data_IF_843841535567
#
_entry.id   IF_843841535567
#
_cell.length_a   1.000
_cell.length_b   1.000
_cell.length_c   1.000
_cell.angle_alpha   90.00
_cell.angle_beta   90.00
_cell.angle_gamma   90.00
#
_symmetry.space_group_name_H-M   'P 1'
#
loop_
_entity.id
_entity.type
_entity.pdbx_description
1 polymer ?
#
# COMPACT_ATOMS: atom_id res chain seq x y z
N UNK A 1 -46.58 6.41 1.98
CA UNK A 1 -45.59 6.05 3.31
C UNK A 1 -45.56 4.75 3.39
N UNK A 2 -46.29 3.86 2.80
CA UNK A 2 -46.06 2.18 3.01
C UNK A 2 -44.55 2.15 2.00
N UNK A 3 -44.39 2.84 1.48
CA UNK A 3 -42.81 2.41 0.74
C UNK A 3 -41.36 3.29 1.73
N UNK A 4 -41.92 4.08 2.14
CA UNK A 4 -40.77 4.78 3.16
C UNK A 4 -40.60 3.79 4.30
N UNK A 5 -41.54 2.78 5.22
CA UNK A 5 -41.68 2.43 6.59
C UNK A 5 -40.70 0.83 5.54
N UNK A 6 -41.12 -0.07 4.57
CA UNK A 6 -40.59 -0.93 4.04
C UNK A 6 -39.39 -1.22 3.69
N UNK A 7 -38.84 0.35 3.22
CA UNK A 7 -37.28 0.57 3.30
C UNK A 7 -36.55 0.88 4.47
N UNK A 8 -37.51 1.54 5.26
CA UNK A 8 -36.34 1.73 6.11
C UNK A 8 -36.32 0.32 7.40
N UNK A 9 -37.58 -0.39 7.39
CA UNK A 9 -37.80 -1.89 8.00
C UNK A 9 -36.40 -2.50 7.44
N UNK A 10 -36.55 -2.92 5.91
CA UNK A 10 -35.21 -3.21 5.44
C UNK A 10 -33.97 -3.01 5.42
N UNK A 11 -33.61 -1.80 5.50
CA UNK A 11 -32.44 -1.22 6.09
C UNK A 11 -31.70 -1.39 7.64
N UNK A 12 -32.67 -1.57 8.59
CA UNK A 12 -32.82 -1.97 10.04
C UNK A 12 -32.38 -3.00 10.38
N UNK A 13 -32.74 -4.28 9.26
CA UNK A 13 -32.91 -5.44 9.60
C UNK A 13 -31.05 -5.91 9.11
N UNK A 14 -30.70 -5.37 8.02
CA UNK A 14 -29.29 -5.12 7.29
C UNK A 14 -28.30 -4.86 8.29
N UNK A 15 -28.54 -3.77 8.97
CA UNK A 15 -27.61 -3.26 10.08
C UNK A 15 -28.25 -3.87 11.29
N UNK A 16 -28.76 -5.13 12.17
CA UNK A 16 -29.09 -5.69 13.21
C UNK A 16 -28.44 -6.65 12.89
N UNK A 17 -28.02 -7.14 11.91
CA UNK A 17 -27.27 -8.60 11.51
C UNK A 17 -26.04 -8.92 12.62
N UNK A 18 -26.00 -8.73 13.96
CA UNK A 18 -24.29 -8.94 14.34
C UNK A 18 -23.48 -10.44 13.21
N UNK A 19 -21.99 -10.43 13.30
CA UNK A 19 -21.55 -11.27 12.30
C UNK A 19 -21.89 -12.89 13.02
N UNK A 20 -22.38 -13.66 12.58
CA UNK A 20 -21.93 -14.61 13.42
C UNK A 20 -21.00 -15.08 14.20
N UNK A 21 -20.47 -15.76 15.21
CA UNK A 21 -18.81 -15.97 15.66
C UNK A 21 -17.69 -16.41 14.74
N UNK A 22 -18.41 -17.64 13.85
CA UNK A 22 -18.10 -18.21 12.74
C UNK A 22 -17.11 -16.90 11.22
N UNK A 23 -18.22 -15.91 11.22
CA UNK A 23 -18.06 -14.97 9.80
C UNK A 23 -17.02 -14.18 9.84
N UNK A 24 -16.08 -14.79 11.02
CA UNK A 24 -14.65 -13.77 11.41
C UNK A 24 -13.54 -14.88 11.12
N UNK A 25 -14.06 -16.15 10.04
CA UNK A 25 -12.70 -17.13 9.74
C UNK A 25 -12.08 -15.59 9.03
N UNK A 26 -11.03 -14.98 9.14
CA UNK A 26 -9.90 -14.49 8.95
C UNK A 26 -9.70 -14.93 7.49
N UNK A 27 -10.64 -14.37 6.85
CA UNK A 27 -10.37 -14.80 4.85
C UNK A 27 -8.63 -14.32 4.77
N UNK A 28 -8.47 -15.67 3.75
CA UNK A 28 -7.02 -15.88 3.21
C UNK A 28 -6.85 -14.80 2.42
N UNK A 29 -7.92 -14.39 1.50
CA UNK A 29 -8.21 -13.05 1.07
C UNK A 29 -7.39 -11.82 1.78
N UNK A 30 -7.87 -11.83 3.44
CA UNK A 30 -7.40 -10.43 3.57
C UNK A 30 -5.91 -10.59 4.10
N UNK A 31 -5.28 -11.76 4.38
CA UNK A 31 -4.24 -12.32 4.32
C UNK A 31 -3.37 -12.06 3.15
N UNK A 32 -3.72 -12.01 2.23
CA UNK A 32 -3.28 -11.97 0.74
C UNK A 32 -2.72 -10.58 0.47
N UNK A 33 -3.96 -9.52 0.71
CA UNK A 33 -4.41 -8.10 0.54
C UNK A 33 -2.90 -7.86 1.19
N UNK A 34 -2.88 -7.77 2.38
CA UNK A 34 -1.91 -7.35 3.89
C UNK A 34 -0.34 -8.09 2.90
N UNK A 35 -0.26 -9.25 2.27
CA UNK A 35 0.70 -9.37 2.21
C UNK A 35 1.52 -9.09 0.77
N UNK A 36 0.48 -8.92 -0.22
CA UNK A 36 0.89 -8.00 -1.23
C UNK A 36 0.45 -6.23 -1.35
N UNK A 37 0.18 -5.84 -0.68
CA UNK A 37 0.89 -4.44 0.27
C UNK A 37 1.91 -4.06 0.72
N UNK A 38 2.67 -5.59 1.90
CA UNK A 38 3.90 -5.60 2.25
C UNK A 38 4.91 -5.83 1.32
N UNK A 39 4.60 -6.29 0.01
CA UNK A 39 5.52 -6.89 -0.64
C UNK A 39 5.95 -5.58 -2.02
N UNK A 40 4.36 -4.97 -2.45
CA UNK A 40 4.06 -3.68 -2.96
C UNK A 40 5.19 -2.36 -2.40
N UNK A 41 5.04 -2.24 -1.02
CA UNK A 41 5.88 -1.62 -0.37
C UNK A 41 7.37 -1.82 -0.68
N UNK A 42 7.85 -3.27 -0.19
CA UNK A 42 9.22 -4.18 0.20
C UNK A 42 9.58 -3.51 -1.12
N UNK A 43 8.82 -3.69 -2.73
CA UNK A 43 9.91 -3.14 -4.02
C UNK A 43 9.85 -2.20 -3.83
N UNK A 44 8.94 -0.80 -3.58
CA UNK A 44 9.47 0.06 -3.99
C UNK A 44 10.57 0.70 -3.18
N UNK A 45 10.67 0.39 -1.48
CA UNK A 45 11.83 0.76 -1.10
C UNK A 45 13.01 0.46 -1.42
N UNK A 46 13.18 -1.20 -2.28
CA UNK A 46 13.86 -1.66 -2.80
C UNK A 46 14.49 -0.63 -4.33
N UNK A 47 13.26 -0.31 -4.52
CA UNK A 47 13.73 0.01 -6.13
C UNK A 47 14.46 1.78 -5.71
N UNK A 48 14.22 2.17 -4.24
CA UNK A 48 14.35 3.88 -3.73
C UNK A 48 16.05 3.62 -3.25
N UNK A 49 15.98 2.97 -2.54
CA UNK A 49 17.48 2.07 -1.93
C UNK A 49 18.42 1.72 -3.42
N UNK A 50 17.74 1.05 -4.69
CA UNK A 50 18.65 0.46 -5.34
C UNK A 50 19.09 1.89 -6.50
N UNK A 51 18.23 2.86 -5.86
CA UNK A 51 18.97 4.02 -7.16
C UNK A 51 19.98 5.27 -6.30
N UNK A 52 20.01 4.93 -5.17
CA UNK A 52 20.73 5.71 -3.98
C UNK A 52 22.02 5.02 -3.83
N UNK A 53 21.94 3.81 -4.20
CA UNK A 53 23.09 2.78 -4.47
C UNK A 53 24.06 2.91 -4.95
N UNK A 54 23.26 3.41 -6.42
CA UNK A 54 23.90 3.33 -7.52
C UNK A 54 24.35 4.73 -7.85
N UNK A 55 23.54 5.62 -7.27
CA UNK A 55 24.14 7.07 -7.00
C UNK A 55 25.55 7.48 -6.10
N UNK A 56 25.40 6.49 -5.27
CA UNK A 56 26.46 6.51 -4.31
C UNK A 56 27.96 5.40 -4.92
N UNK A 57 27.61 4.41 -5.22
CA UNK A 57 28.79 3.68 -5.89
C UNK A 57 29.14 4.77 -7.26
N UNK A 58 28.52 5.35 -8.20
CA UNK A 58 29.11 6.00 -8.89
C UNK A 58 29.97 7.66 -8.14
N UNK A 59 29.40 8.38 -6.79
CA UNK A 59 30.35 9.17 -6.24
C UNK A 59 31.49 8.34 -5.88
N UNK A 60 31.45 7.53 -5.04
CA UNK A 60 32.57 6.46 -4.82
C UNK A 60 33.63 5.99 -5.76
N UNK A 61 33.21 6.01 -7.12
CA UNK A 61 33.95 5.38 -7.68
C UNK A 61 34.33 6.88 -8.91
N UNK A 62 34.74 7.90 -8.43
CA UNK A 62 34.76 9.26 -8.98
C UNK A 62 34.42 9.36 -10.98
N UNK A 63 33.37 8.62 -10.93
CA UNK A 63 32.70 8.92 -12.17
C UNK A 63 32.17 10.67 -12.59
N UNK A 64 31.66 11.29 -11.38
CA UNK A 64 32.04 12.45 -11.32
C UNK A 64 33.44 13.18 -11.24
N UNK A 65 34.16 12.67 -12.52
CA UNK A 65 35.19 13.45 -12.97
C UNK A 65 34.89 15.34 -12.27
N UNK A 66 35.59 16.02 -12.27
CA UNK A 66 36.01 17.55 -11.79
C UNK A 66 35.18 18.76 -12.92
N UNK A 67 34.57 18.53 -12.19
CA UNK A 67 33.62 19.62 -12.77
C UNK A 67 34.57 20.80 -13.08
N UNK A 68 34.84 20.93 -13.94
CA UNK A 68 36.01 22.51 -14.78
C UNK A 68 35.85 23.05 -13.17
N UNK A 69 37.05 24.04 -12.76
CA UNK A 69 36.89 24.89 -12.02
C UNK A 69 37.03 26.09 -13.69
N UNK A 70 36.37 26.84 -13.22
CA UNK A 70 36.24 28.32 -14.79
C UNK A 70 37.22 28.70 -14.16
N UNK A 71 37.84 28.70 -15.53
CA UNK A 71 39.60 29.22 -15.62
C UNK A 71 39.03 31.05 -16.08
N UNK A 72 38.40 31.68 -15.53
CA UNK A 72 37.84 33.15 -15.66
C UNK A 72 37.48 33.94 -14.72
#
# INVERSE_FOLDING_TARGET
>A
MDTLVIALSGLVGMLDKAPAPNDVKAGWGAFGIFLGLAVATGLLCWSMVRHMKKAKLNADSGAFGTDETPQG
#
